data_IF_800404793128
#
_entry.id   IF_800404793128
#
_cell.length_a   1.000
_cell.length_b   1.000
_cell.length_c   1.000
_cell.angle_alpha   90.00
_cell.angle_beta   90.00
_cell.angle_gamma   90.00
#
_symmetry.space_group_name_H-M   'P 1'
#
loop_
_entity.id
_entity.type
_entity.pdbx_description
1 polymer ?
#
# COMPACT_ATOMS: atom_id res chain seq x y z
N UNK A 1 -4.00 4.88 17.31
CA UNK A 1 -3.77 3.51 16.65
C UNK A 1 -2.46 2.31 17.55
N UNK A 2 -2.77 1.30 17.38
CA UNK A 2 -2.33 0.51 18.27
C UNK A 2 -0.69 0.56 18.16
N UNK A 3 -0.46 0.22 16.86
CA UNK A 3 0.71 0.02 15.93
C UNK A 3 1.97 1.47 15.72
N UNK A 4 1.15 2.23 16.02
CA UNK A 4 1.90 3.21 15.17
C UNK A 4 1.65 4.75 15.97
N UNK A 5 1.61 4.26 17.53
CA UNK A 5 1.84 5.05 18.48
C UNK A 5 3.13 5.02 19.26
N UNK A 6 3.90 5.79 18.47
CA UNK A 6 5.62 5.66 18.86
C UNK A 6 5.87 6.53 20.12
N UNK A 7 6.26 5.87 21.01
CA UNK A 7 6.77 6.40 22.02
C UNK A 7 7.94 7.97 21.92
N UNK A 8 8.34 7.95 21.03
CA UNK A 8 9.61 8.84 20.55
C UNK A 8 8.61 9.66 19.08
N UNK A 9 7.70 9.34 18.68
CA UNK A 9 7.00 9.97 17.91
C UNK A 9 6.82 11.46 18.32
N UNK A 10 6.86 12.68 17.84
CA UNK A 10 7.30 14.02 17.26
C UNK A 10 6.29 14.70 16.79
N UNK A 11 5.44 13.70 15.87
CA UNK A 11 3.94 14.22 15.29
C UNK A 11 2.83 13.31 16.00
N UNK A 12 1.52 14.40 15.59
CA UNK A 12 0.68 13.03 16.12
C UNK A 12 -0.25 13.61 14.89
N UNK A 13 -0.30 12.86 13.76
CA UNK A 13 -1.30 12.66 12.64
C UNK A 13 -2.73 12.39 13.14
N UNK A 14 -4.08 12.89 12.44
CA UNK A 14 -5.21 12.63 12.88
C UNK A 14 -5.75 12.10 11.49
N UNK A 15 -6.45 10.96 11.15
CA UNK A 15 -6.55 10.52 9.82
C UNK A 15 -8.19 11.38 9.60
N UNK A 16 -8.85 11.22 8.68
CA UNK A 16 -10.39 11.48 8.29
C UNK A 16 -10.85 10.49 9.35
N UNK A 17 -12.21 10.73 9.76
CA UNK A 17 -13.50 10.15 10.89
C UNK A 17 -13.92 9.00 9.56
N UNK A 18 -14.03 7.87 10.39
CA UNK A 18 -14.74 6.67 9.87
C UNK A 18 -16.30 6.84 9.66
N UNK A 19 -16.95 5.65 9.49
CA UNK A 19 -18.42 5.28 8.79
C UNK A 19 -19.11 6.08 10.20
N UNK A 20 -18.53 5.75 11.20
CA UNK A 20 -19.11 6.17 13.39
C UNK A 20 -18.38 7.64 13.59
N UNK A 21 -17.86 8.40 12.87
CA UNK A 21 -17.42 9.74 13.16
C UNK A 21 -15.89 9.69 13.72
N UNK A 22 -15.48 8.13 14.06
CA UNK A 22 -14.35 8.34 15.26
C UNK A 22 -12.70 8.26 14.32
N UNK A 23 -12.45 9.23 14.58
CA UNK A 23 -10.65 9.57 13.79
C UNK A 23 -9.62 8.60 14.67
N UNK A 24 -8.27 8.12 13.91
CA UNK A 24 -7.24 7.65 14.33
C UNK A 24 -6.18 8.42 14.73
N UNK A 25 -5.60 8.37 15.63
CA UNK A 25 -4.50 9.60 15.86
C UNK A 25 -3.67 8.52 15.92
N UNK A 26 -2.58 8.64 14.78
CA UNK A 26 -0.69 8.22 15.27
C UNK A 26 0.15 9.09 15.12
N UNK A 27 0.94 8.43 16.28
CA UNK A 27 2.22 9.12 16.84
C UNK A 27 3.68 8.74 16.18
N UNK A 28 4.21 9.67 15.01
CA UNK A 28 4.65 9.31 14.46
C UNK A 28 6.15 10.17 13.76
N UNK A 29 7.27 9.72 14.02
CA UNK A 29 8.47 10.90 13.49
C UNK A 29 8.38 11.48 12.42
N UNK A 30 8.27 13.32 12.82
CA UNK A 30 8.03 14.34 11.46
C UNK A 30 9.36 14.28 10.54
N UNK A 31 10.05 14.01 10.96
CA UNK A 31 11.42 14.21 10.00
C UNK A 31 11.50 12.84 9.13
N UNK A 32 10.92 11.30 9.45
CA UNK A 32 10.35 10.34 8.61
C UNK A 32 9.81 10.69 7.21
N UNK A 33 8.81 11.44 7.70
CA UNK A 33 7.49 11.71 6.54
C UNK A 33 8.55 13.01 6.25
N UNK A 34 8.63 13.82 6.99
CA UNK A 34 9.02 14.66 5.41
C UNK A 34 10.56 14.59 4.97
N UNK A 35 11.24 13.39 5.22
CA UNK A 35 12.49 13.19 4.50
C UNK A 35 11.90 12.59 3.20
N UNK A 36 11.27 11.68 3.34
CA UNK A 36 10.15 10.63 1.86
C UNK A 36 8.88 11.45 1.93
N UNK A 37 7.95 12.24 1.88
CA UNK A 37 6.95 13.47 1.38
C UNK A 37 7.71 14.69 0.91
N UNK A 38 7.89 15.21 -0.13
CA UNK A 38 8.23 16.80 0.12
C UNK A 38 6.58 17.60 0.11
N UNK A 39 5.17 16.86 -0.21
CA UNK A 39 4.29 17.42 0.75
C UNK A 39 4.19 17.66 1.87
N UNK A 40 4.91 16.59 2.67
CA UNK A 40 4.78 16.72 4.48
C UNK A 40 5.63 18.09 4.31
N UNK A 41 7.28 17.57 3.73
CA UNK A 41 8.34 18.74 4.41
C UNK A 41 7.67 19.85 4.36
N UNK A 42 6.95 20.66 2.78
CA UNK A 42 6.67 22.08 2.56
C UNK A 42 5.44 22.03 3.68
N UNK A 43 4.46 21.40 4.20
CA UNK A 43 3.48 21.46 4.89
C UNK A 43 3.84 21.53 6.27
N UNK A 44 5.03 20.98 6.77
CA UNK A 44 5.65 21.58 8.08
C UNK A 44 6.41 22.78 8.08
N UNK A 45 6.97 23.65 7.01
CA UNK A 45 7.55 24.55 7.28
C UNK A 45 6.64 26.19 6.95
N UNK A 46 5.36 25.73 6.30
CA UNK A 46 4.08 26.61 6.24
C UNK A 46 4.60 27.65 8.06
N UNK A 47 4.18 28.50 8.23
CA UNK A 47 4.06 29.16 9.58
C UNK A 47 2.41 29.43 9.90
N UNK A 48 2.35 28.32 11.10
CA UNK A 48 1.63 28.31 11.98
C UNK A 48 1.05 29.20 12.23
N UNK A 49 -0.23 29.82 11.61
CA UNK A 49 -1.05 30.62 11.73
C UNK A 49 -1.53 30.86 12.84
N UNK A 50 -2.09 30.08 14.04
CA UNK A 50 -2.68 30.12 15.46
C UNK A 50 -2.10 28.98 16.23
N UNK A 51 -1.81 28.95 17.24
CA UNK A 51 -1.64 28.55 18.20
C UNK A 51 -1.52 26.63 17.78
N UNK A 52 -0.21 26.14 17.24
CA UNK A 52 -0.62 24.34 16.87
C UNK A 52 -0.77 23.90 17.68
N UNK A 53 -2.42 22.97 17.84
CA UNK A 53 -2.70 22.43 18.57
C UNK A 53 -2.09 20.93 19.20
N UNK A 54 -1.68 20.70 20.60
CA UNK A 54 -1.00 19.79 20.83
C UNK A 54 -1.91 18.52 21.45
N UNK A 55 -1.73 17.26 20.85
CA UNK A 55 -1.88 16.01 21.40
C UNK A 55 -0.96 15.26 22.12
N UNK A 56 -0.88 15.19 23.27
CA UNK A 56 0.11 14.02 24.12
C UNK A 56 1.73 15.29 24.30
N UNK A 57 1.68 16.24 24.26
CA UNK A 57 3.06 17.10 23.90
C UNK A 57 3.39 17.03 22.57
N UNK A 58 3.05 16.73 21.97
CA UNK A 58 3.35 16.91 20.05
C UNK A 58 2.40 17.30 19.56
N UNK A 59 2.64 18.21 18.41
CA UNK A 59 1.92 18.87 17.16
C UNK A 59 0.64 17.92 16.49
N UNK A 60 -0.31 18.21 16.73
CA UNK A 60 -1.59 17.60 15.57
C UNK A 60 -1.91 18.45 14.02
N UNK A 61 -1.81 16.98 13.31
CA UNK A 61 -1.61 17.21 11.69
C UNK A 61 -3.08 16.53 11.66
N UNK A 62 -3.79 17.71 11.25
CA UNK A 62 -5.44 16.88 10.91
C UNK A 62 -5.02 16.30 9.11
N UNK A 63 -5.25 15.30 9.01
CA UNK A 63 -5.28 14.75 7.46
C UNK A 63 -6.66 14.00 6.95
N UNK A 64 -7.15 14.37 5.66
CA UNK A 64 -8.04 13.95 4.83
C UNK A 64 -8.41 12.11 4.75
N UNK A 65 -7.50 11.79 5.08
CA UNK A 65 -7.26 10.40 4.51
C UNK A 65 -7.71 9.06 5.67
N UNK A 66 -8.00 8.06 5.15
CA UNK A 66 -8.36 7.18 6.03
C UNK A 66 -7.56 6.50 7.01
N UNK A 67 -8.21 6.03 7.91
CA UNK A 67 -6.67 5.42 8.89
C UNK A 67 -6.31 4.11 8.56
N UNK A 68 -7.05 3.48 7.51
CA UNK A 68 -6.71 1.78 7.26
C UNK A 68 -5.08 2.59 6.09
N UNK A 69 -5.46 3.70 4.96
CA UNK A 69 -4.62 4.16 3.62
C UNK A 69 -3.48 4.38 4.88
N UNK A 70 -3.21 5.19 6.04
CA UNK A 70 -2.45 5.40 6.69
C UNK A 70 -1.34 4.68 7.28
N UNK A 71 -2.23 3.57 7.78
CA UNK A 71 -1.36 2.39 8.53
C UNK A 71 -0.90 1.47 7.20
N UNK A 72 -1.16 1.38 6.10
CA UNK A 72 -0.64 0.42 5.10
C UNK A 72 0.78 1.71 4.63
N UNK A 73 0.56 2.52 4.16
CA UNK A 73 1.98 3.84 4.27
C UNK A 73 2.76 4.00 4.97
N UNK A 74 2.34 4.19 6.63
CA UNK A 74 3.10 3.91 7.70
C UNK A 74 3.90 2.87 8.02
N UNK A 75 3.10 2.07 7.23
CA UNK A 75 3.79 -0.01 7.54
C UNK A 75 4.80 0.21 6.70
N UNK A 76 4.93 0.97 5.38
CA UNK A 76 5.68 0.86 3.89
C UNK A 76 6.67 2.21 4.49
N UNK A 77 6.37 2.75 5.00
CA UNK A 77 7.93 4.31 5.37
C UNK A 77 9.08 3.61 6.55
N UNK A 78 8.10 2.91 7.73
CA UNK A 78 9.15 2.20 8.79
C UNK A 78 9.59 1.18 8.03
N UNK A 79 9.42 0.23 7.74
CA UNK A 79 9.63 -0.97 7.23
C UNK A 79 9.12 -1.72 5.77
N UNK A 80 9.91 -1.77 4.83
CA UNK A 80 9.75 -1.51 3.37
C UNK A 80 8.77 -3.09 3.22
N UNK A 81 9.52 -3.95 3.57
CA UNK A 81 9.04 -5.37 3.87
C UNK A 81 7.66 -5.78 3.47
N UNK A 82 6.76 -4.24 4.51
CA UNK A 82 5.33 -4.68 4.50
C UNK A 82 4.65 -4.75 3.58
N UNK A 83 5.62 -4.46 2.53
CA UNK A 83 4.58 -4.56 1.04
C UNK A 83 4.92 -5.88 0.26
N UNK A 84 5.69 -6.94 0.94
CA UNK A 84 5.92 -8.02 0.57
C UNK A 84 4.47 -8.74 0.22
N UNK A 85 4.07 -9.16 -0.89
CA UNK A 85 2.79 -10.30 -1.07
C UNK A 85 3.49 -11.47 -2.01
N UNK A 86 2.89 -12.33 -1.81
CA UNK A 86 2.31 -13.43 -2.68
C UNK A 86 2.67 -12.98 -4.10
N UNK A 87 3.52 -13.91 -4.67
CA UNK A 87 3.58 -13.83 -6.74
C UNK A 87 2.26 -14.16 -6.65
N UNK A 88 2.05 -13.68 -7.57
CA UNK A 88 0.36 -14.28 -8.34
C UNK A 88 -0.75 -14.06 -7.34
N UNK A 89 -0.69 -12.91 -5.99
CA UNK A 89 -1.50 -12.59 -5.70
C UNK A 89 -2.76 -11.74 -6.25
N UNK A 90 -3.77 -12.52 -6.20
CA UNK A 90 -5.05 -12.08 -7.12
C UNK A 90 -5.48 -10.48 -7.00
N UNK A 91 -5.23 -10.38 -5.20
CA UNK A 91 -5.68 -8.97 -4.40
C UNK A 91 -4.98 -8.35 -4.46
N UNK A 92 -3.72 -8.30 -4.63
CA UNK A 92 -2.26 -7.28 -4.61
C UNK A 92 -2.43 -5.91 -5.37
N UNK A 93 -3.74 -5.76 -6.48
CA UNK A 93 -4.04 -4.61 -6.50
C UNK A 93 -4.87 -3.88 -5.95
N UNK A 94 -5.87 -4.17 -5.80
CA UNK A 94 -6.55 -3.99 -4.34
C UNK A 94 -6.01 -3.64 -3.34
N UNK A 95 -5.21 -4.06 -2.40
CA UNK A 95 -4.54 -3.89 -1.05
C UNK A 95 -3.72 -3.29 -1.34
N UNK A 96 -2.62 -3.19 -2.65
CA UNK A 96 -1.69 -1.68 -3.28
C UNK A 96 -2.43 -0.45 -3.23
N UNK A 97 -4.11 -0.54 -3.51
CA UNK A 97 -4.44 0.67 -3.82
C UNK A 97 -4.53 1.54 -2.94
N UNK A 98 -4.40 1.35 -0.92
CA UNK A 98 -4.51 2.26 -0.38
C UNK A 98 -3.25 2.90 -0.16
N UNK A 99 -2.00 2.35 -0.57
CA UNK A 99 -0.59 2.41 -0.29
C UNK A 99 -0.07 3.51 -1.49
N UNK A 100 -1.01 2.90 -2.61
CA UNK A 100 -0.52 3.69 -3.87
C UNK A 100 -1.08 5.50 -3.83
N UNK A 101 -2.39 5.25 -3.32
CA UNK A 101 -3.29 6.32 -3.55
C UNK A 101 -2.41 7.34 -2.53
N UNK A 102 -2.13 7.20 -1.20
CA UNK A 102 -1.15 7.86 -0.23
C UNK A 102 0.16 8.21 -0.68
N UNK A 103 0.85 7.27 -1.46
CA UNK A 103 2.04 7.38 -2.14
C UNK A 103 2.16 8.43 -2.83
N UNK A 104 0.93 8.27 -3.82
CA UNK A 104 0.91 9.27 -5.07
C UNK A 104 0.42 10.89 -4.63
N UNK A 105 -0.70 10.91 -3.44
CA UNK A 105 -1.42 12.27 -2.91
C UNK A 105 0.24 12.42 -2.27
N UNK A 106 0.79 12.29 -1.80
CA UNK A 106 2.12 12.77 -0.46
C UNK A 106 3.31 12.86 -1.33
N UNK A 107 3.50 12.26 -3.09
CA UNK A 107 4.71 12.45 -3.43
C UNK A 107 5.88 11.40 -3.08
N UNK A 108 5.50 10.19 -2.45
CA UNK A 108 6.30 8.84 -1.66
C UNK A 108 6.73 8.46 -2.47
N UNK A 109 7.94 8.52 -3.68
CA UNK A 109 8.26 7.92 -4.30
C UNK A 109 8.84 6.56 -4.80
N UNK A 110 9.71 6.74 -3.16
CA UNK A 110 10.25 5.64 -3.01
C UNK A 110 9.14 3.97 -3.11
N UNK A 111 7.86 4.73 -2.13
CA UNK A 111 6.87 3.33 -1.91
C UNK A 111 6.04 3.42 -3.61
N UNK A 112 5.89 4.51 -4.25
CA UNK A 112 5.02 4.61 -5.54
C UNK A 112 6.22 3.62 -6.43
N UNK A 113 7.47 3.65 -6.93
CA UNK A 113 8.31 2.83 -7.53
C UNK A 113 8.13 1.17 -6.90
N UNK A 114 8.28 1.15 -5.55
CA UNK A 114 8.05 -0.24 -4.81
C UNK A 114 6.85 -0.86 -5.22
N UNK A 115 5.56 -0.03 -5.22
CA UNK A 115 4.13 -0.91 -5.77
C UNK A 115 4.35 -1.13 -7.13
N UNK A 116 4.46 -0.18 -7.97
CA UNK A 116 4.82 -0.49 -8.90
C UNK A 116 6.04 -2.04 -9.73
N UNK A 117 6.85 -2.01 -8.55
CA UNK A 117 7.73 -2.85 -9.03
C UNK A 117 6.70 -4.49 -8.88
N UNK A 118 6.46 -4.54 -7.36
CA UNK A 118 5.72 -5.56 -7.51
C UNK A 118 4.32 -5.81 -7.98
N UNK A 119 3.89 -4.84 -8.72
CA UNK A 119 2.75 -5.57 -10.19
C UNK A 119 3.31 -5.76 -11.01
N UNK A 120 4.61 -5.14 -11.49
CA UNK A 120 5.36 -5.62 -12.91
C UNK A 120 5.89 -7.03 -12.56
N UNK A 121 6.06 -7.39 -11.32
CA UNK A 121 6.80 -8.68 -11.40
C UNK A 121 6.09 -10.02 -11.40
N UNK A 122 4.30 -9.49 -10.91
CA UNK A 122 3.12 -10.15 -11.35
C UNK A 122 2.81 -10.64 -13.00
N UNK A 123 3.90 -10.12 -13.74
CA UNK A 123 2.99 -9.71 -15.25
C UNK A 123 4.29 -9.99 -16.39
N UNK A 124 4.55 -11.01 -17.22
CA UNK A 124 5.45 -11.10 -18.08
C UNK A 124 5.91 -9.84 -18.48
N UNK A 125 6.53 -9.28 -18.72
CA UNK A 125 6.78 -7.80 -19.36
C UNK A 125 7.93 -8.19 -21.01
N UNK A 126 7.92 -9.33 -21.20
CA UNK A 126 9.16 -9.89 -22.24
C UNK A 126 7.93 -11.23 -22.97
N UNK A 127 8.73 -11.72 -23.96
CA UNK A 127 8.47 -12.97 -24.41
C UNK A 127 8.30 -14.16 -23.46
N UNK A 128 10.02 -13.97 -23.43
CA UNK A 128 10.50 -15.38 -22.62
C UNK A 128 9.98 -15.05 -21.12
N UNK A 129 9.25 -14.29 -20.67
CA UNK A 129 8.71 -14.37 -19.02
C UNK A 129 7.25 -14.61 -20.17
N UNK A 130 6.75 -14.27 -20.72
CA UNK A 130 5.29 -14.81 -21.45
C UNK A 130 5.31 -16.33 -21.11
N UNK A 131 6.36 -16.79 -21.81
CA UNK A 131 6.26 -18.14 -22.19
C UNK A 131 6.36 -19.03 -21.03
N UNK A 132 7.41 -18.35 -20.17
CA UNK A 132 7.19 -18.87 -18.85
C UNK A 132 6.07 -19.04 -18.10
N UNK A 133 5.43 -18.21 -17.89
CA UNK A 133 3.89 -17.96 -17.19
C UNK A 133 3.19 -18.79 -17.90
N UNK A 134 2.89 -18.98 -18.99
CA UNK A 134 2.12 -19.99 -19.91
C UNK A 134 2.48 -20.80 -19.63
N UNK A 135 4.00 -21.99 -19.69
CA UNK A 135 4.08 -23.07 -19.08
C UNK A 135 3.30 -23.28 -17.44
N UNK A 136 4.11 -22.30 -16.70
CA UNK A 136 3.31 -22.50 -15.29
C UNK A 136 1.62 -22.41 -14.98
N UNK A 137 1.12 -21.57 -16.03
CA UNK A 137 -0.58 -21.79 -16.22
C UNK A 137 -1.25 -23.39 -16.28
N UNK A 138 -0.25 -23.82 -17.71
CA UNK A 138 -0.07 -24.87 -18.22
C UNK A 138 -0.21 -26.17 -17.44
N UNK A 139 0.89 -25.71 -16.53
CA UNK A 139 0.75 -27.21 -15.07
C UNK A 139 -0.01 -27.11 -14.27
N UNK A 140 -0.69 -25.81 -14.00
CA UNK A 140 -1.69 -25.77 -12.67
C UNK A 140 -2.80 -26.54 -13.70
N UNK A 141 -3.12 -25.64 -14.87
CA UNK A 141 -3.98 -26.40 -15.42
C UNK A 141 -4.48 -27.72 -15.59
N UNK A 142 -3.43 -28.62 -15.58
CA UNK A 142 -3.02 -29.85 -15.62
C UNK A 142 -3.54 -30.48 -14.25
N UNK A 143 -2.84 -30.09 -13.28
CA UNK A 143 -3.13 -30.08 -12.21
C UNK A 143 -4.58 -30.04 -11.47
N UNK A 144 -5.25 -29.19 -12.04
CA UNK A 144 -6.88 -28.72 -11.73
C UNK A 144 -7.59 -30.20 -12.41
N UNK A 145 -7.21 -30.35 -13.19
CA UNK A 145 -7.48 -31.43 -13.95
C UNK A 145 -7.51 -32.92 -13.61
N UNK A 146 -6.59 -32.89 -13.02
CA UNK A 146 -6.30 -34.07 -12.64
C UNK A 146 -6.60 -34.69 -10.69
N UNK A 147 -7.33 -33.60 -10.23
CA UNK A 147 -7.61 -33.55 -8.75
C UNK A 147 -8.82 -33.80 -8.85
N UNK A 148 -9.83 -34.52 -8.00
CA UNK A 148 -10.97 -34.67 -7.89
C UNK A 148 -11.51 -33.47 -7.02
N UNK A 149 -10.74 -32.93 -6.35
CA UNK A 149 -11.29 -31.51 -5.78
C UNK A 149 -11.06 -30.03 -6.70
N UNK A 150 -10.70 -30.20 -7.89
CA UNK A 150 -10.41 -29.15 -8.78
C UNK A 150 -9.11 -28.15 -8.30
N UNK A 151 -8.58 -28.22 -7.20
CA UNK A 151 -7.83 -27.54 -6.45
C UNK A 151 -6.34 -27.22 -6.82
N UNK A 152 -5.81 -26.29 -7.02
CA UNK A 152 -4.02 -25.97 -7.38
C UNK A 152 -2.92 -26.22 -5.76
N UNK A 153 -2.71 -26.68 -5.03
CA UNK A 153 -2.13 -26.73 -3.92
C UNK A 153 -3.60 -26.42 -2.44
N UNK A 154 -4.60 -26.93 -2.65
CA UNK A 154 -5.25 -26.53 -1.98
C UNK A 154 -6.22 -24.94 -2.17
N UNK A 155 -5.73 -24.74 -3.14
CA UNK A 155 -6.31 -23.09 -3.08
C UNK A 155 -7.30 -23.15 -5.02
N UNK A 156 -8.37 -22.48 -5.15
CA UNK A 156 -9.14 -22.39 -6.45
C UNK A 156 -7.55 -21.78 -7.57
N UNK A 157 -7.92 -22.41 -8.87
CA UNK A 157 -6.84 -22.05 -10.19
C UNK A 157 -6.97 -20.43 -9.83
N UNK A 158 -8.10 -19.45 -9.68
CA UNK A 158 -8.29 -18.23 -10.30
C UNK A 158 -7.47 -17.19 -8.98
N UNK A 159 -7.23 -17.96 -7.78
CA UNK A 159 -6.87 -17.33 -6.50
C UNK A 159 -5.24 -17.47 -6.80
N UNK A 160 -4.28 -18.11 -7.42
CA UNK A 160 -3.08 -18.93 -7.66
C UNK A 160 -2.49 -17.76 -9.14
N UNK A 161 -3.15 -17.25 -9.54
CA UNK A 161 -3.08 -16.51 -10.86
C UNK A 161 -3.33 -14.78 -10.61
N UNK A 162 -2.27 -13.68 -11.25
CA UNK A 162 -3.18 -12.34 -10.80
C UNK A 162 -3.81 -12.28 -11.49
N UNK A 163 -5.02 -11.41 -10.96
CA UNK A 163 -6.13 -10.60 -11.64
C UNK A 163 -6.20 -9.78 -12.87
N UNK A 164 -6.28 -9.75 -13.84
CA UNK A 164 -6.06 -9.07 -15.45
C UNK A 164 -7.01 -7.58 -14.67
N UNK A 165 -8.35 -7.58 -14.50
CA UNK A 165 -9.09 -6.45 -14.30
C UNK A 165 -8.94 -5.46 -13.52
N UNK A 166 -8.56 -5.79 -12.51
CA UNK A 166 -7.78 -5.13 -11.04
C UNK A 166 -6.97 -4.55 -11.44
N UNK A 167 -5.30 -5.16 -11.99
CA UNK A 167 -4.36 -4.70 -12.54
C UNK A 167 -4.70 -3.42 -13.36
N UNK A 168 -5.60 -3.76 -14.52
CA UNK A 168 -5.70 -3.00 -15.82
C UNK A 168 -6.18 -1.97 -15.12
N UNK A 169 -7.38 -1.42 -14.09
CA UNK A 169 -8.01 -0.40 -13.35
C UNK A 169 -7.03 0.23 -12.66
N UNK A 170 -5.81 -0.73 -11.83
CA UNK A 170 -5.08 -0.06 -10.95
C UNK A 170 -4.49 0.97 -11.80
N UNK A 171 -3.80 0.13 -12.88
CA UNK A 171 -2.63 1.11 -14.13
C UNK A 171 -3.30 2.23 -14.33
N UNK A 172 -4.83 2.20 -14.66
CA UNK A 172 -5.16 3.30 -15.30
C UNK A 172 -5.82 4.38 -14.16
N UNK A 173 -6.17 3.99 -12.92
CA UNK A 173 -6.48 4.62 -11.68
C UNK A 173 -5.12 5.44 -11.19
N UNK A 174 -3.85 5.09 -11.24
CA UNK A 174 -2.39 5.76 -11.08
C UNK A 174 -1.47 6.10 -12.47
N UNK A 175 -1.95 6.29 -13.49
CA UNK A 175 -1.30 6.04 -14.45
C UNK A 175 0.01 5.45 -14.35
N UNK A 176 0.05 4.16 -14.32
CA UNK A 176 1.59 3.04 -14.69
C UNK A 176 1.08 2.10 -15.47
#
# INVERSE_FOLDING_TARGET
>A
HPTFYLPFGDLIVQSAADAKGTSTLFRVNKSLLAFNSPVFADMFTLPNTSTQELYDGAPIVRVTDTAEDLTAVCSALYDISSLSLPRFDPDAPIRLTGVMRLATKYQIDTIRRRVIEILDDSWPQTYDQWLRFQSQISAMTEIRDGSKDRLVGGKRFEDCIPEPAAAIRFARDFDV
#
